data_IF_399560952774
#
_entry.id   IF_399560952774
#
_cell.length_a   1.000
_cell.length_b   1.000
_cell.length_c   1.000
_cell.angle_alpha   90.00
_cell.angle_beta   90.00
_cell.angle_gamma   90.00
#
_symmetry.space_group_name_H-M   'P 1'
#
loop_
_entity.id
_entity.type
_entity.pdbx_description
1 polymer ?
#
# COMPACT_ATOMS: atom_id res chain seq x y z
N UNK A 1 -10.29 -34.26 12.65
CA UNK A 1 -10.76 -33.96 10.49
C UNK A 1 -9.39 -32.47 10.84
N UNK A 2 -8.52 -33.01 9.68
CA UNK A 2 -8.01 -31.69 8.69
C UNK A 2 -8.63 -30.98 7.86
N UNK A 3 -9.32 -29.82 8.16
CA UNK A 3 -10.38 -29.09 7.20
C UNK A 3 -8.92 -29.07 6.10
N UNK A 4 -9.51 -29.49 4.46
CA UNK A 4 -8.40 -29.34 3.58
C UNK A 4 -7.95 -28.00 3.22
N UNK A 5 -6.52 -27.28 3.88
CA UNK A 5 -6.58 -25.92 3.54
C UNK A 5 -6.58 -25.81 1.76
N UNK A 6 -7.60 -25.36 1.43
CA UNK A 6 -7.98 -24.79 0.34
C UNK A 6 -6.58 -23.77 -0.72
N UNK A 7 -6.33 -24.36 -1.56
CA UNK A 7 -5.02 -23.66 -1.85
C UNK A 7 -5.31 -22.33 -2.08
N UNK A 8 -4.62 -21.52 -2.56
CA UNK A 8 -4.63 -19.87 -2.83
C UNK A 8 -5.33 -19.99 -4.26
N UNK A 9 -4.98 -20.73 -5.29
CA UNK A 9 -5.79 -20.13 -6.29
C UNK A 9 -7.04 -20.60 -6.52
N UNK A 10 -7.08 -22.08 -5.29
CA UNK A 10 -8.82 -21.82 -5.51
C UNK A 10 -9.30 -21.16 -4.58
N UNK A 11 -8.90 -20.41 -3.63
CA UNK A 11 -9.43 -19.19 -3.12
C UNK A 11 -9.53 -18.24 -3.88
N UNK A 12 -8.95 -17.81 -4.37
CA UNK A 12 -8.81 -16.69 -5.60
C UNK A 12 -10.03 -17.15 -7.07
N UNK A 13 -9.80 -18.34 -6.92
CA UNK A 13 -11.57 -18.46 -8.31
C UNK A 13 -12.34 -18.32 -7.68
N UNK A 14 -12.67 -19.06 -6.76
CA UNK A 14 -13.98 -18.81 -5.98
C UNK A 14 -14.47 -17.03 -5.65
N UNK A 15 -13.21 -16.31 -4.90
CA UNK A 15 -13.51 -14.88 -4.76
C UNK A 15 -13.91 -14.28 -6.14
N UNK A 16 -13.55 -14.64 -7.34
CA UNK A 16 -13.39 -14.07 -8.54
C UNK A 16 -15.12 -13.97 -9.16
N UNK A 17 -15.53 -15.29 -8.81
CA UNK A 17 -16.91 -15.73 -8.82
C UNK A 17 -18.21 -14.95 -7.99
N UNK A 18 -17.77 -13.69 -6.99
CA UNK A 18 -18.79 -12.93 -6.11
C UNK A 18 -18.96 -12.01 -6.62
N UNK A 19 -20.19 -11.38 -6.83
CA UNK A 19 -20.24 -10.03 -7.67
C UNK A 19 -19.16 -8.94 -6.82
N UNK A 20 -19.28 -7.58 -7.77
CA UNK A 20 -17.78 -6.84 -8.01
C UNK A 20 -18.12 -6.16 -6.32
N UNK A 21 -19.63 -6.30 -5.92
CA UNK A 21 -19.39 -5.48 -4.80
C UNK A 21 -18.94 -6.05 -3.39
N UNK A 22 -19.13 -7.38 -3.91
CA UNK A 22 -18.70 -8.38 -2.37
C UNK A 22 -16.56 -8.67 -2.61
N UNK A 23 -16.59 -8.69 -3.67
CA UNK A 23 -14.99 -8.71 -4.26
C UNK A 23 -14.28 -7.35 -3.60
N UNK A 24 -15.15 -6.21 -4.16
CA UNK A 24 -14.31 -5.11 -2.78
C UNK A 24 -14.10 -5.46 -1.90
N UNK A 25 -15.23 -5.59 -1.02
CA UNK A 25 -15.16 -5.45 0.40
C UNK A 25 -14.16 -6.77 1.03
N UNK A 26 -14.23 -7.66 0.28
CA UNK A 26 -13.29 -9.48 0.33
C UNK A 26 -11.71 -8.28 0.44
N UNK A 27 -11.16 -7.96 -0.90
CA UNK A 27 -10.14 -7.25 -1.26
C UNK A 27 -9.54 -6.23 0.34
N UNK A 28 -11.23 -4.97 0.83
CA UNK A 28 -10.55 -4.22 1.27
C UNK A 28 -10.18 -5.01 2.88
N UNK A 29 -10.60 -5.47 3.07
CA UNK A 29 -10.53 -6.84 4.35
C UNK A 29 -9.00 -7.81 4.23
N UNK A 30 -9.07 -8.19 3.12
CA UNK A 30 -7.64 -8.82 3.16
C UNK A 30 -6.45 -7.85 3.33
N UNK A 31 -6.69 -6.80 2.76
CA UNK A 31 -5.93 -5.52 2.54
C UNK A 31 -5.53 -5.57 3.76
N UNK A 32 -6.55 -5.25 4.55
CA UNK A 32 -6.93 -4.50 6.33
C UNK A 32 -5.76 -5.54 7.43
N UNK A 33 -6.38 -7.09 6.60
CA UNK A 33 -5.22 -8.11 7.40
C UNK A 33 -3.56 -8.00 7.16
N UNK A 34 -3.18 -7.31 6.53
CA UNK A 34 -1.91 -6.91 6.12
C UNK A 34 -1.09 -5.77 7.09
N UNK A 35 -1.86 -4.82 7.27
CA UNK A 35 -1.78 -4.21 7.93
C UNK A 35 -1.53 -4.37 9.92
N UNK A 36 -2.08 -5.50 9.69
CA UNK A 36 -1.70 -5.83 11.28
C UNK A 36 -0.32 -6.49 11.32
N UNK A 37 0.35 -6.51 10.49
CA UNK A 37 1.92 -7.58 10.55
C UNK A 37 2.36 -6.59 10.32
N UNK A 38 2.34 -4.92 10.57
CA UNK A 38 3.47 -3.84 10.62
C UNK A 38 4.37 -4.75 11.36
N UNK A 39 5.51 -4.92 10.98
CA UNK A 39 6.91 -5.23 10.91
C UNK A 39 7.11 -4.55 12.28
N UNK A 40 7.23 -4.13 12.78
CA UNK A 40 7.78 -3.14 14.06
C UNK A 40 9.33 -2.70 13.47
N UNK A 41 10.33 -3.66 12.97
CA UNK A 41 11.64 -3.17 12.48
C UNK A 41 11.44 -3.10 10.79
N UNK A 42 10.42 -2.67 9.91
CA UNK A 42 10.20 -1.58 8.74
C UNK A 42 9.53 -0.49 9.22
N UNK A 43 8.54 -0.39 10.63
CA UNK A 43 8.61 0.99 11.09
C UNK A 43 9.25 1.76 11.62
N UNK A 44 10.35 1.45 12.18
CA UNK A 44 11.93 1.75 12.99
C UNK A 44 12.82 2.26 11.59
N UNK A 45 12.24 1.08 10.29
CA UNK A 45 13.50 1.88 8.87
C UNK A 45 12.64 2.85 8.33
N UNK A 46 11.55 2.98 8.45
CA UNK A 46 10.73 4.36 7.60
C UNK A 46 10.93 5.14 8.56
N UNK A 47 11.14 5.18 9.57
CA UNK A 47 11.31 6.16 11.00
C UNK A 47 12.79 7.08 10.46
N UNK A 48 13.50 6.20 10.81
CA UNK A 48 15.24 6.16 10.42
C UNK A 48 15.52 6.70 8.90
N UNK A 49 14.44 6.41 7.64
CA UNK A 49 14.44 6.78 5.99
C UNK A 49 13.66 7.98 6.47
N UNK A 50 12.64 8.56 6.88
CA UNK A 50 12.01 9.57 6.67
C UNK A 50 13.26 10.99 7.65
N UNK A 51 13.55 10.70 8.47
CA UNK A 51 14.56 11.37 9.54
C UNK A 51 16.23 11.72 8.38
N UNK A 52 16.68 10.67 7.74
CA UNK A 52 17.63 10.80 6.80
C UNK A 52 17.05 12.15 5.71
N UNK A 53 15.52 11.72 5.08
CA UNK A 53 15.50 12.25 3.91
C UNK A 53 15.50 13.91 4.28
N UNK A 54 14.41 13.84 5.62
CA UNK A 54 14.53 15.36 6.32
C UNK A 54 15.62 16.31 6.31
N UNK A 55 16.77 15.67 6.62
CA UNK A 55 18.19 16.08 7.25
C UNK A 55 18.88 16.25 5.49
N UNK A 56 18.79 15.34 4.75
CA UNK A 56 19.51 15.71 3.24
C UNK A 56 18.38 16.86 2.53
N UNK A 57 16.77 17.20 2.64
CA UNK A 57 15.83 18.36 2.51
C UNK A 57 16.66 19.76 3.13
N UNK A 58 16.98 19.62 4.42
CA UNK A 58 17.18 20.55 5.00
C UNK A 58 18.37 21.22 4.78
N UNK A 59 19.32 20.51 4.29
CA UNK A 59 21.08 20.61 4.47
C UNK A 59 21.51 20.44 2.72
N UNK A 60 20.10 20.67 1.90
CA UNK A 60 20.62 20.92 0.51
C UNK A 60 21.26 20.10 -0.34
N UNK A 61 21.14 18.40 0.42
CA UNK A 61 21.80 17.67 -0.17
C UNK A 61 21.33 16.73 -1.41
N UNK A 62 19.55 17.44 -1.42
CA UNK A 62 18.56 17.17 -3.02
C UNK A 62 18.12 17.87 -3.13
N UNK A 63 17.53 18.23 -4.07
CA UNK A 63 17.03 18.65 -4.76
C UNK A 63 15.37 19.31 -5.21
N UNK A 64 14.28 19.52 -4.54
CA UNK A 64 13.38 19.54 -4.62
C UNK A 64 12.41 19.63 -5.65
N UNK A 65 11.61 19.48 -6.58
CA UNK A 65 10.72 19.46 -7.43
C UNK A 65 9.87 20.70 -7.04
N UNK A 66 9.91 21.81 -7.75
CA UNK A 66 8.62 22.69 -6.83
C UNK A 66 6.75 22.33 -7.03
N UNK A 67 6.79 22.51 -6.07
CA UNK A 67 5.53 22.35 -6.01
C UNK A 67 4.27 22.63 -7.30
N UNK A 68 4.46 23.84 -7.72
CA UNK A 68 3.71 23.94 -9.06
C UNK A 68 4.00 23.16 -10.55
N UNK A 69 4.97 22.75 -10.30
CA UNK A 69 5.46 22.02 -11.38
C UNK A 69 4.97 20.18 -11.23
N UNK A 70 5.07 20.07 -9.97
CA UNK A 70 4.28 18.79 -9.51
C UNK A 70 2.88 18.49 -9.68
N UNK A 71 2.05 20.22 -9.03
CA UNK A 71 0.71 19.66 -9.37
C UNK A 71 0.43 20.25 -10.95
N UNK A 72 0.83 20.57 -11.87
CA UNK A 72 0.20 20.88 -13.19
C UNK A 72 0.36 19.19 -14.02
N UNK A 73 1.31 18.12 -13.19
CA UNK A 73 1.58 17.54 -14.12
C UNK A 73 0.16 16.67 -14.08
N UNK A 74 -0.37 16.58 -12.93
CA UNK A 74 -1.20 15.37 -12.47
C UNK A 74 -2.56 15.57 -13.55
N UNK A 75 -2.47 14.03 -14.06
CA UNK A 75 -3.66 13.36 -15.00
C UNK A 75 -4.49 13.70 -14.10
N UNK A 76 -6.06 14.69 -14.76
CA UNK A 76 -7.33 14.30 -14.39
C UNK A 76 -7.25 12.97 -13.81
N UNK A 77 -7.17 12.54 -12.82
CA UNK A 77 -7.95 10.98 -12.40
C UNK A 77 -9.12 11.50 -12.48
N UNK A 78 -10.16 10.67 -13.69
CA UNK A 78 -11.88 11.00 -13.82
C UNK A 78 -12.31 10.57 -12.23
N UNK A 79 -13.24 11.47 -12.15
CA UNK A 79 -14.35 11.57 -11.04
C UNK A 79 -14.79 10.19 -11.39
#
# INVERSE_FOLDING_TARGET
MLAAMKTAATLTEQALRLPVDRRARLAHALIQSLDTASDADAERQWDAEIARRVEEIRGGRVQGIPAGKVLARRPHRGS
#
